data_IF_401538941695
#
_entry.id   IF_401538941695
#
_cell.length_a   1.000
_cell.length_b   1.000
_cell.length_c   1.000
_cell.angle_alpha   90.00
_cell.angle_beta   90.00
_cell.angle_gamma   90.00
#
_symmetry.space_group_name_H-M   'P 1'
#
loop_
_entity.id
_entity.type
_entity.pdbx_description
1 polymer ?
#
# COMPACT_ATOMS: atom_id res chain seq x y z
N UNK A 1 4.15 5.51 22.46
CA UNK A 1 4.72 6.84 22.98
C UNK A 1 4.18 8.21 22.52
N UNK A 2 4.18 8.38 21.34
CA UNK A 2 3.30 9.88 20.44
C UNK A 2 2.03 9.89 20.26
N UNK A 3 1.39 8.84 20.19
CA UNK A 3 -0.18 9.30 20.62
C UNK A 3 -0.93 9.73 21.46
N UNK A 4 -0.40 9.40 23.15
CA UNK A 4 -1.40 9.76 23.87
C UNK A 4 -0.66 11.21 23.99
N UNK A 5 0.17 11.72 24.00
CA UNK A 5 0.49 13.39 23.98
C UNK A 5 -0.93 14.30 22.70
N UNK A 6 -0.81 13.71 21.18
CA UNK A 6 -1.31 14.43 20.81
C UNK A 6 -3.43 13.88 20.40
N UNK A 7 -3.23 12.55 21.10
CA UNK A 7 -4.80 12.62 20.89
C UNK A 7 -5.45 12.27 21.90
N UNK A 8 -4.43 11.99 23.20
CA UNK A 8 -5.29 11.65 24.57
C UNK A 8 -5.26 10.20 24.95
N UNK A 9 -4.65 9.15 23.76
CA UNK A 9 -5.04 7.99 24.00
C UNK A 9 -4.08 7.12 23.43
N UNK A 10 -3.13 5.82 23.68
CA UNK A 10 -2.49 5.24 22.86
C UNK A 10 -3.22 4.19 21.65
N UNK A 11 -4.41 4.22 21.17
CA UNK A 11 -5.43 3.36 21.09
C UNK A 11 -6.62 3.67 21.10
N UNK A 12 -7.59 3.70 19.86
CA UNK A 12 -8.53 3.76 19.90
C UNK A 12 -9.54 2.46 18.80
N UNK A 13 -10.36 1.39 19.30
CA UNK A 13 -11.22 0.72 17.78
C UNK A 13 -12.00 1.48 17.40
N UNK A 14 -11.36 2.67 16.68
CA UNK A 14 -11.80 3.67 15.34
C UNK A 14 -11.87 3.00 13.74
N UNK A 15 -12.48 3.06 13.72
CA UNK A 15 -12.56 2.31 12.00
C UNK A 15 -11.39 2.73 11.09
N UNK A 16 -10.90 3.59 11.51
CA UNK A 16 -9.20 4.04 10.52
C UNK A 16 -8.20 3.15 11.26
N UNK A 17 -8.03 3.39 12.56
CA UNK A 17 -7.42 1.93 13.34
C UNK A 17 -7.20 0.58 13.07
N UNK A 18 -8.49 0.30 13.37
CA UNK A 18 -8.76 -0.99 13.09
C UNK A 18 -8.54 -1.70 11.49
N UNK A 19 -9.18 -0.92 10.73
CA UNK A 19 -9.03 -1.51 9.40
C UNK A 19 -7.27 -1.13 8.72
N UNK A 20 -6.77 -0.09 9.64
CA UNK A 20 -5.31 -0.47 9.58
C UNK A 20 -4.82 -1.52 9.65
N UNK A 21 -5.18 -1.98 11.32
CA UNK A 21 -4.52 -3.14 11.95
C UNK A 21 -5.27 -4.55 10.79
N UNK A 22 -6.04 -4.45 10.18
CA UNK A 22 -6.33 -4.96 9.62
C UNK A 22 -5.60 -5.21 8.21
N UNK A 23 -5.30 -3.97 7.21
CA UNK A 23 -4.17 -4.22 6.52
C UNK A 23 -2.99 -5.00 6.41
N UNK A 24 -2.45 -4.51 8.02
CA UNK A 24 -1.33 -4.85 8.75
C UNK A 24 -1.30 -6.44 8.72
N UNK A 25 -2.59 -6.98 8.92
CA UNK A 25 -2.63 -8.24 8.77
C UNK A 25 -2.76 -8.67 7.51
N UNK A 26 -3.54 -8.25 6.55
CA UNK A 26 -3.21 -8.68 5.31
C UNK A 26 -2.01 -8.82 3.90
N UNK A 27 -2.01 -7.59 4.82
CA UNK A 27 -0.10 -7.67 4.11
C UNK A 27 1.02 -8.49 4.65
N UNK A 28 0.89 -9.31 6.07
CA UNK A 28 1.60 -10.69 6.76
C UNK A 28 0.87 -11.82 5.87
N UNK A 29 -0.14 -11.52 6.01
CA UNK A 29 -0.84 -12.89 5.28
C UNK A 29 -0.27 -13.31 3.69
N UNK A 30 -0.39 -12.07 2.83
CA UNK A 30 0.19 -12.18 1.58
C UNK A 30 1.42 -12.28 1.68
N UNK A 31 2.70 -12.03 2.35
CA UNK A 31 4.27 -12.83 2.51
C UNK A 31 3.95 -14.12 2.95
N UNK A 32 2.99 -14.44 4.15
CA UNK A 32 2.69 -15.96 4.99
C UNK A 32 2.73 -16.87 3.41
N UNK A 33 1.69 -16.41 2.93
CA UNK A 33 1.25 -17.72 1.61
C UNK A 33 2.45 -17.51 0.48
N UNK A 34 3.02 -16.50 0.48
CA UNK A 34 3.99 -16.44 -0.81
C UNK A 34 5.24 -17.45 -0.18
N UNK A 35 5.27 -17.79 1.40
CA UNK A 35 6.64 -18.58 1.91
C UNK A 35 5.96 -19.80 2.03
N UNK A 36 5.05 -20.31 2.27
CA UNK A 36 4.19 -21.07 3.11
C UNK A 36 4.36 -21.93 1.76
N UNK A 37 3.92 -21.62 0.63
CA UNK A 37 3.47 -23.14 -0.58
C UNK A 37 4.53 -22.99 -1.80
N UNK A 38 5.18 -23.89 -1.64
CA UNK A 38 6.25 -24.45 -2.23
C UNK A 38 6.27 -24.49 -4.11
N UNK A 39 5.00 -24.49 -4.47
CA UNK A 39 4.77 -23.89 -5.73
C UNK A 39 4.66 -22.76 -6.05
N UNK A 40 5.62 -22.07 -6.58
CA UNK A 40 5.58 -20.73 -7.00
C UNK A 40 4.21 -20.19 -7.67
N UNK A 41 3.77 -20.89 -8.81
CA UNK A 41 2.61 -20.83 -9.49
C UNK A 41 1.04 -20.29 -8.64
N UNK A 42 1.28 -21.66 -7.46
CA UNK A 42 0.16 -21.41 -6.58
C UNK A 42 0.49 -20.99 -5.78
N UNK A 43 1.41 -20.42 -5.31
CA UNK A 43 1.78 -19.23 -3.94
C UNK A 43 1.50 -17.82 -4.80
N UNK A 44 1.72 -17.52 -5.65
CA UNK A 44 1.40 -16.33 -6.15
C UNK A 44 -0.11 -16.27 -6.71
N UNK A 45 -1.00 -17.21 -6.99
CA UNK A 45 -2.07 -17.33 -7.31
C UNK A 45 -2.95 -17.00 -5.64
N UNK A 46 -2.73 -17.42 -4.79
CA UNK A 46 -3.20 -17.40 -3.78
C UNK A 46 -3.00 -15.99 -2.36
N UNK A 47 -2.16 -15.79 -2.79
CA UNK A 47 -1.90 -13.89 -2.72
C UNK A 47 -2.25 -12.91 -3.43
N UNK A 48 -2.36 -13.34 -4.47
CA UNK A 48 -2.87 -12.73 -5.85
C UNK A 48 -4.48 -12.74 -5.29
N UNK A 49 -5.10 -13.70 -4.59
CA UNK A 49 -6.45 -13.67 -4.24
C UNK A 49 -6.85 -13.02 -3.37
N UNK A 50 -5.98 -12.80 -1.97
CA UNK A 50 -6.00 -12.18 -0.69
C UNK A 50 -5.74 -10.76 -1.07
N UNK A 51 -4.78 -10.50 -2.08
CA UNK A 51 -4.63 -8.86 -2.61
C UNK A 51 -6.03 -8.19 -3.21
N UNK A 52 -6.49 -9.05 -3.78
CA UNK A 52 -7.44 -8.01 -4.59
C UNK A 52 -8.73 -8.53 -3.83
N UNK A 53 -9.36 -9.13 -2.97
CA UNK A 53 -9.84 -9.15 -1.74
C UNK A 53 -9.16 -8.10 -0.64
N UNK A 54 -8.53 -7.82 -0.61
CA UNK A 54 -7.78 -7.14 0.53
C UNK A 54 -8.40 -5.29 -0.26
N UNK A 55 -8.11 -5.41 -1.55
CA UNK A 55 -8.40 -3.87 -1.90
C UNK A 55 -9.50 -3.12 -1.47
N UNK A 56 -10.74 -4.24 -1.02
CA UNK A 56 -11.79 -3.56 -0.62
C UNK A 56 -11.46 -2.88 1.06
N UNK A 57 -10.48 -3.71 1.72
CA UNK A 57 -10.01 -2.63 3.03
C UNK A 57 -9.41 -1.34 2.56
N UNK A 58 -8.22 -1.33 1.46
CA UNK A 58 -8.10 0.17 1.45
C UNK A 58 -9.22 1.26 0.79
N UNK A 59 -10.24 0.73 0.52
CA UNK A 59 -11.31 1.75 0.22
C UNK A 59 -11.92 1.98 1.82
N UNK A 60 -11.92 1.72 2.57
CA UNK A 60 -12.69 1.37 4.01
C UNK A 60 -11.37 2.15 4.75
N UNK A 61 -9.94 2.24 4.50
CA UNK A 61 -9.19 2.53 5.30
C UNK A 61 -9.63 4.43 4.58
N UNK A 62 -9.48 4.59 3.22
CA UNK A 62 -9.46 5.92 2.57
C UNK A 62 -10.68 6.69 2.87
N UNK A 63 -11.92 6.40 3.17
CA UNK A 63 -13.18 6.97 3.90
C UNK A 63 -13.45 7.08 4.89
N UNK A 64 -13.03 5.87 5.52
CA UNK A 64 -12.84 5.94 7.35
C UNK A 64 -13.24 7.11 8.15
N UNK A 65 -12.24 8.34 7.36
CA UNK A 65 -12.43 9.57 8.13
C UNK A 65 -13.39 9.94 7.65
N UNK A 66 -14.20 10.03 6.43
CA UNK A 66 -15.12 10.48 6.11
C UNK A 66 -16.74 9.74 6.47
N UNK A 67 -16.46 8.50 6.65
CA UNK A 67 -17.65 7.85 6.74
C UNK A 67 -17.83 7.48 8.26
N UNK A 68 -16.97 7.96 9.64
CA UNK A 68 -17.40 7.93 11.00
C UNK A 68 -16.56 9.23 11.33
N UNK A 69 -17.12 9.50 12.57
CA UNK A 69 -16.65 10.62 13.45
C UNK A 69 -15.60 9.70 13.98
N UNK A 70 -14.34 9.98 13.66
CA UNK A 70 -13.16 9.41 14.52
C UNK A 70 -12.15 11.11 15.02
N UNK A 71 -11.31 10.13 15.58
CA UNK A 71 -10.31 11.53 16.43
C UNK A 71 -9.36 11.97 15.26
N UNK A 72 -9.12 11.61 13.67
CA UNK A 72 -8.72 11.84 12.73
C UNK A 72 -8.92 12.84 12.13
N UNK A 73 -8.26 14.26 12.01
CA UNK A 73 -8.85 15.19 10.68
C UNK A 73 -9.07 14.25 9.34
N UNK A 74 -9.98 14.81 8.99
CA UNK A 74 -10.95 15.01 7.24
C UNK A 74 -9.58 15.01 6.19
N UNK A 75 -9.84 14.65 5.29
CA UNK A 75 -8.68 15.43 3.41
C UNK A 75 -8.39 16.45 3.54
N UNK A 76 -7.37 17.40 3.59
CA UNK A 76 -7.04 18.20 3.14
C UNK A 76 -6.89 18.26 2.11
N UNK A 77 -6.84 17.69 1.02
CA UNK A 77 -6.25 17.50 -0.12
C UNK A 77 -7.66 17.03 -1.03
N UNK A 78 -8.22 18.00 -1.68
CA UNK A 78 -9.48 17.59 -2.38
C UNK A 78 -9.63 17.76 -3.78
N UNK A 79 -9.75 16.38 -4.51
CA UNK A 79 -9.76 15.98 -5.58
C UNK A 79 -10.69 17.22 -6.60
N UNK A 80 -11.75 17.49 -6.07
CA UNK A 80 -12.94 18.63 -6.42
C UNK A 80 -12.92 19.74 -5.59
N UNK A 81 -12.94 20.85 -5.90
CA UNK A 81 -13.04 22.50 -5.42
C UNK A 81 -11.41 23.03 -5.09
N UNK A 82 -12.07 23.73 -3.73
CA UNK A 82 -10.17 24.39 -3.51
C UNK A 82 -9.84 23.71 -2.39
N UNK A 83 -8.64 23.86 -2.53
CA UNK A 83 -7.45 23.08 -1.66
C UNK A 83 -7.00 24.04 -0.62
N UNK A 84 -7.71 24.14 0.53
CA UNK A 84 -7.30 24.67 2.21
C UNK A 84 -5.61 25.21 2.09
N UNK A 85 -5.15 24.14 1.68
CA UNK A 85 -3.81 24.56 1.60
C UNK A 85 -2.71 25.24 0.78
N UNK A 86 -1.82 26.63 1.25
CA UNK A 86 -0.86 27.34 1.21
C UNK A 86 -0.14 26.82 -0.11
N UNK A 87 0.63 27.49 -1.09
CA UNK A 87 1.19 27.10 -2.30
C UNK A 87 2.11 27.04 -1.93
N UNK A 88 2.75 27.18 -0.72
CA UNK A 88 4.27 27.18 -0.17
C UNK A 88 4.73 25.71 0.76
N UNK A 89 2.94 24.99 1.29
CA UNK A 89 3.30 23.50 1.29
C UNK A 89 2.57 22.71 0.72
N UNK A 90 1.81 23.20 -0.55
CA UNK A 90 1.49 22.50 -1.54
C UNK A 90 2.46 21.92 -2.47
N UNK A 91 2.98 22.27 -3.05
CA UNK A 91 4.03 22.20 -3.99
C UNK A 91 5.40 21.26 -3.67
N UNK A 92 5.80 21.82 -2.94
CA UNK A 92 6.80 20.74 -2.13
C UNK A 92 6.18 19.08 -1.81
N UNK A 93 4.84 19.15 -1.13
CA UNK A 93 4.09 17.91 -0.96
C UNK A 93 3.42 17.57 -2.80
N UNK A 94 3.56 18.03 -3.66
CA UNK A 94 2.75 17.22 -5.04
C UNK A 94 4.53 17.09 -5.74
N UNK A 95 5.10 17.52 -4.99
CA UNK A 95 6.74 16.99 -6.30
C UNK A 95 7.17 15.80 -5.39
N UNK A 96 6.89 15.91 -3.29
CA UNK A 96 7.53 14.79 -2.85
C UNK A 96 6.68 13.50 -3.66
N UNK A 97 5.28 13.84 -3.38
CA UNK A 97 4.55 12.75 -3.92
C UNK A 97 4.35 11.72 -5.11
N UNK A 98 4.80 12.85 -5.98
CA UNK A 98 5.59 12.62 -7.74
C UNK A 98 6.74 11.09 -7.17
N UNK A 99 7.84 12.44 -6.79
CA UNK A 99 8.84 11.38 -6.68
C UNK A 99 8.95 10.17 -5.55
N UNK A 100 7.69 9.64 -4.59
CA UNK A 100 7.62 8.55 -4.39
C UNK A 100 7.19 7.56 -5.26
N UNK A 101 5.86 7.95 -6.32
CA UNK A 101 4.79 7.47 -7.06
C UNK A 101 6.10 7.03 -8.13
N UNK A 102 6.97 7.51 -8.36
CA UNK A 102 8.03 7.44 -9.49
C UNK A 102 8.77 6.35 -8.72
N UNK A 103 9.66 6.52 -7.57
CA UNK A 103 10.30 5.43 -6.72
C UNK A 103 9.94 4.35 -6.44
N UNK A 104 8.62 4.25 -6.60
CA UNK A 104 7.71 3.35 -6.22
C UNK A 104 7.42 1.94 -7.83
N UNK A 105 7.39 3.16 -8.52
CA UNK A 105 7.20 2.52 -10.17
C UNK A 105 7.94 1.86 -10.52
N UNK A 106 9.60 2.42 -10.32
CA UNK A 106 10.64 2.13 -10.79
C UNK A 106 10.67 0.78 -9.98
N UNK A 107 10.87 0.77 -8.57
CA UNK A 107 11.31 -0.75 -7.54
C UNK A 107 9.85 -1.45 -7.92
N UNK A 108 8.81 -1.39 -8.61
CA UNK A 108 7.84 -2.67 -8.63
C UNK A 108 8.34 -3.01 -10.18
N UNK A 109 9.08 -2.38 -11.12
CA UNK A 109 9.29 -2.85 -12.67
C UNK A 109 10.86 -3.09 -12.83
N UNK A 110 11.80 -3.13 -11.61
CA UNK A 110 12.91 -3.60 -11.15
C UNK A 110 12.71 -4.88 -11.08
N UNK A 111 12.08 -4.96 -9.81
CA UNK A 111 11.58 -6.44 -9.11
C UNK A 111 10.72 -7.18 -10.43
N UNK A 112 9.88 -7.06 -11.34
CA UNK A 112 8.68 -7.51 -12.01
C UNK A 112 10.14 -8.52 -13.11
N UNK A 113 11.31 -7.19 -13.65
CA UNK A 113 12.10 -7.74 -13.93
C UNK A 113 13.29 -8.58 -14.25
N UNK A 114 13.96 -8.82 -12.52
CA UNK A 114 14.50 -9.99 -12.11
C UNK A 114 13.79 -10.79 -11.77
N UNK A 115 12.59 -10.65 -10.97
CA UNK A 115 11.44 -12.30 -10.98
C UNK A 115 11.26 -13.31 -12.54
N UNK A 116 10.87 -11.88 -13.59
CA UNK A 116 11.07 -13.04 -15.21
C UNK A 116 11.85 -13.41 -15.27
N UNK A 117 13.22 -13.01 -15.23
CA UNK A 117 14.35 -13.53 -15.53
C UNK A 117 14.79 -14.54 -15.22
N UNK A 118 14.36 -14.64 -13.45
CA UNK A 118 15.11 -15.68 -12.65
C UNK A 118 14.03 -16.82 -12.91
N UNK A 119 12.15 -16.53 -13.13
CA UNK A 119 11.35 -17.62 -13.51
C UNK A 119 11.90 -18.59 -15.03
N UNK A 120 12.29 -17.33 -16.18
CA UNK A 120 12.95 -18.01 -17.40
C UNK A 120 13.93 -17.78 -17.32
N UNK A 121 14.88 -18.40 -16.46
CA UNK A 121 16.08 -18.50 -16.43
C UNK A 121 16.62 -20.01 -17.34
N UNK A 122 16.24 -20.48 -17.66
CA UNK A 122 15.57 -22.01 -18.51
C UNK A 122 15.23 -21.69 -19.94
N UNK A 123 14.41 -20.99 -20.45
CA UNK A 123 13.99 -20.22 -21.82
C UNK A 123 15.29 -19.76 -22.65
N UNK A 124 15.60 -20.11 -23.38
CA UNK A 124 16.29 -19.77 -24.86
C UNK A 124 16.64 -18.28 -25.03
N UNK A 125 15.75 -17.58 -24.95
CA UNK A 125 15.96 -16.33 -25.05
C UNK A 125 16.63 -15.54 -23.76
N UNK A 126 16.73 -16.29 -22.82
CA UNK A 126 16.98 -15.80 -21.35
C UNK A 126 18.70 -15.99 -21.89
N UNK A 127 18.89 -17.32 -22.11
CA UNK A 127 20.39 -17.82 -22.06
C UNK A 127 21.16 -17.49 -23.01
N UNK A 128 20.31 -16.68 -24.49
CA UNK A 128 20.91 -15.90 -25.51
C UNK A 128 21.04 -14.17 -24.99
N UNK A 129 20.70 -13.67 -23.66
CA UNK A 129 20.92 -12.44 -23.35
C UNK A 129 21.46 -12.31 -22.06
N UNK A 130 22.16 -13.02 -21.38
CA UNK A 130 22.62 -13.39 -20.03
C UNK A 130 24.04 -13.81 -20.95
#
# INVERSE_FOLDING_TARGET
IWGKPTWGTYWVWDARLTSMLIMFFLYLGVIALINAIPDPRQAGRAAGLLSVVGVINVVIVKYSVEWWHSLHQGSTLKIIGDTSMPPAMLIPLLISMLGIYLLFAVSVLWRARAELLWRERKSAWVRERI
#
